data_IF_363904017419
#
_entry.id   IF_363904017419
#
_cell.length_a   1.000
_cell.length_b   1.000
_cell.length_c   1.000
_cell.angle_alpha   90.00
_cell.angle_beta   90.00
_cell.angle_gamma   90.00
#
_symmetry.space_group_name_H-M   'P 1'
#
loop_
_entity.id
_entity.type
_entity.pdbx_description
1 polymer ?
#
# COMPACT_ATOMS: atom_id res chain seq x y z
N UNK A 1 34.38 -1.82 -6.43
CA UNK A 1 33.28 -1.39 -6.18
C UNK A 1 33.02 -1.50 -4.61
N UNK A 2 32.16 -0.75 -3.93
CA UNK A 2 32.31 -0.93 -2.10
C UNK A 2 30.87 -1.19 -2.43
N UNK A 3 30.78 -2.56 -1.93
CA UNK A 3 29.14 -3.28 -1.76
C UNK A 3 28.80 -2.48 -0.88
N UNK A 4 27.75 -2.35 -0.78
CA UNK A 4 26.66 -1.17 0.55
C UNK A 4 26.03 -3.17 1.43
N UNK A 5 26.40 -2.67 2.42
CA UNK A 5 26.23 -4.11 3.39
C UNK A 5 24.28 -4.15 3.18
N UNK A 6 24.10 -5.70 3.39
CA UNK A 6 23.02 -5.90 3.05
C UNK A 6 22.46 -5.78 4.07
N UNK A 7 21.20 -5.25 3.90
CA UNK A 7 20.41 -4.86 5.10
C UNK A 7 19.34 -6.17 5.34
N UNK A 8 19.10 -6.37 6.10
CA UNK A 8 17.95 -7.08 7.45
C UNK A 8 16.86 -6.43 7.46
N UNK A 9 15.58 -6.95 7.35
CA UNK A 9 14.24 -6.55 7.65
C UNK A 9 13.52 -7.17 7.59
N UNK A 10 12.11 -7.00 8.01
CA UNK A 10 10.77 -7.57 7.94
C UNK A 10 9.64 -6.70 7.85
N UNK A 11 8.46 -7.55 7.44
CA UNK A 11 7.36 -7.02 7.30
C UNK A 11 6.55 -7.16 8.83
N UNK A 12 5.67 -5.49 9.40
CA UNK A 12 5.34 -5.53 10.51
C UNK A 12 3.62 -5.77 10.20
N UNK A 13 2.45 -6.74 10.66
CA UNK A 13 1.63 -6.24 10.20
C UNK A 13 0.68 -6.29 11.61
N UNK A 14 -0.62 -5.42 11.33
CA UNK A 14 -1.95 -4.93 12.37
C UNK A 14 -1.60 -4.61 13.68
N UNK A 15 -0.03 -4.34 14.13
CA UNK A 15 -0.26 -4.29 15.57
C UNK A 15 -0.37 -2.27 15.80
N UNK A 16 -1.32 -2.56 16.69
CA UNK A 16 -1.67 -0.93 16.76
C UNK A 16 -1.43 -0.69 18.20
N UNK A 17 -0.68 -1.43 18.93
CA UNK A 17 -0.76 -0.88 20.42
C UNK A 17 0.85 -0.88 20.34
N UNK A 18 1.14 0.27 20.73
CA UNK A 18 2.70 1.04 20.81
C UNK A 18 3.16 0.13 21.83
N UNK A 19 2.64 -0.21 23.12
CA UNK A 19 3.84 -0.71 24.22
C UNK A 19 4.20 -1.90 23.73
N UNK A 20 3.27 -2.66 23.05
CA UNK A 20 4.09 -4.38 22.17
C UNK A 20 4.51 -4.05 20.95
N UNK A 21 4.13 -2.70 20.37
CA UNK A 21 5.38 -2.84 19.07
C UNK A 21 6.17 -2.42 20.18
N UNK A 22 6.97 -1.52 20.51
CA UNK A 22 8.23 -1.50 21.30
C UNK A 22 8.95 -2.73 21.86
N UNK A 23 8.12 -3.57 22.41
CA UNK A 23 9.11 -5.06 22.63
C UNK A 23 9.11 -5.90 21.28
N UNK A 24 8.62 -6.11 20.41
CA UNK A 24 8.51 -6.57 19.02
C UNK A 24 9.87 -5.77 18.52
N UNK A 25 9.89 -4.27 18.26
CA UNK A 25 10.90 -3.66 17.48
C UNK A 25 12.38 -4.08 18.43
N UNK A 26 12.10 -3.94 19.66
CA UNK A 26 13.48 -4.19 20.51
C UNK A 26 14.08 -5.96 20.38
N UNK A 27 12.82 -6.66 19.91
CA UNK A 27 13.52 -7.73 19.53
C UNK A 27 13.73 -7.94 17.92
N UNK A 28 13.29 -7.39 17.15
CA UNK A 28 14.00 -6.99 15.75
C UNK A 28 15.12 -6.80 15.97
N UNK A 29 15.82 -5.83 16.52
CA UNK A 29 17.37 -5.28 16.69
C UNK A 29 17.55 -5.81 17.69
N UNK A 30 17.42 -7.19 18.20
CA UNK A 30 18.37 -7.83 19.04
C UNK A 30 18.83 -9.37 18.33
N UNK A 31 17.65 -9.66 17.10
CA UNK A 31 17.91 -10.44 16.09
C UNK A 31 18.76 -9.91 14.85
N UNK A 32 19.39 -8.57 15.08
CA UNK A 32 20.01 -8.28 13.96
C UNK A 32 19.56 -7.44 12.88
N UNK A 33 18.08 -7.46 12.82
CA UNK A 33 17.32 -6.23 12.15
C UNK A 33 18.17 -5.29 11.68
N UNK A 34 18.12 -4.09 10.61
CA UNK A 34 17.98 -2.98 10.52
C UNK A 34 17.34 -2.42 9.96
N UNK A 35 16.08 -2.39 9.37
CA UNK A 35 14.65 -1.81 9.38
C UNK A 35 13.38 -2.72 9.01
N UNK A 36 12.18 -2.16 9.35
CA UNK A 36 10.98 -2.53 9.65
C UNK A 36 9.98 -2.13 8.60
N UNK A 37 9.70 -3.00 8.03
CA UNK A 37 8.11 -2.35 6.85
C UNK A 37 6.88 -2.43 7.41
N UNK A 38 6.36 -1.39 8.05
CA UNK A 38 4.80 -1.14 8.96
C UNK A 38 3.87 -0.86 7.94
N UNK A 39 2.91 -1.69 8.01
CA UNK A 39 1.53 -2.02 6.68
C UNK A 39 0.41 -0.57 7.89
N UNK A 40 0.30 0.00 6.31
CA UNK A 40 -0.44 1.37 6.95
C UNK A 40 -1.77 1.03 5.91
N UNK A 41 -2.88 0.59 6.29
CA UNK A 41 -4.06 0.07 5.36
C UNK A 41 -4.93 1.46 5.25
N UNK A 42 -5.46 1.53 4.74
CA UNK A 42 -6.96 2.04 4.41
C UNK A 42 -7.29 2.45 6.13
N UNK A 43 -8.06 1.49 6.23
CA UNK A 43 -8.46 1.34 8.15
C UNK A 43 -7.29 2.20 8.99
N UNK A 44 -6.04 2.16 8.81
CA UNK A 44 -4.92 2.56 9.55
C UNK A 44 -4.73 4.26 9.33
N UNK A 45 -4.97 3.90 8.24
CA UNK A 45 -5.49 5.78 7.91
C UNK A 45 -6.69 6.96 8.15
N UNK A 46 -7.64 6.26 8.14
CA UNK A 46 -9.03 6.53 9.03
C UNK A 46 -8.97 6.56 10.24
N UNK A 47 -8.51 5.83 10.75
CA UNK A 47 -8.92 5.38 12.35
C UNK A 47 -7.50 5.13 13.56
N UNK A 48 -6.63 4.88 12.76
CA UNK A 48 -5.55 4.53 13.21
C UNK A 48 -3.99 5.43 13.34
N UNK A 49 -4.08 6.64 12.60
CA UNK A 49 -2.98 7.04 11.88
C UNK A 49 -2.13 8.01 13.38
N UNK A 50 -2.04 8.36 14.43
CA UNK A 50 -1.96 8.53 15.61
C UNK A 50 -1.52 7.65 16.23
N UNK A 51 -2.00 6.46 16.57
CA UNK A 51 -1.29 4.87 16.59
C UNK A 51 -0.14 4.38 15.57
N UNK A 52 -0.14 4.71 14.60
CA UNK A 52 1.13 4.37 13.63
C UNK A 52 2.08 5.29 14.06
N UNK A 53 1.84 6.83 13.96
CA UNK A 53 2.70 8.08 14.40
C UNK A 53 3.66 7.85 15.68
N UNK A 54 2.71 7.04 16.61
CA UNK A 54 3.89 6.64 18.09
C UNK A 54 4.58 5.40 17.74
N UNK A 55 4.30 4.69 16.86
CA UNK A 55 4.53 3.06 16.51
C UNK A 55 5.94 3.61 15.65
N UNK A 56 5.76 4.94 15.00
CA UNK A 56 6.86 4.83 14.25
C UNK A 56 8.54 5.75 14.67
N UNK A 57 7.53 6.58 15.83
CA UNK A 57 8.63 6.88 16.35
C UNK A 57 9.11 6.19 17.60
N UNK A 58 8.85 5.03 18.23
CA UNK A 58 9.15 4.58 18.79
C UNK A 58 10.17 3.11 17.71
N UNK A 59 9.97 2.86 16.81
CA UNK A 59 10.78 2.38 15.80
C UNK A 59 12.04 3.10 15.66
N UNK A 60 12.13 4.49 15.49
CA UNK A 60 13.11 5.05 15.13
C UNK A 60 14.19 5.47 16.62
N UNK A 61 13.51 5.23 17.59
CA UNK A 61 13.97 5.35 18.96
C UNK A 61 15.31 4.38 19.56
N UNK A 62 14.13 3.21 18.99
CA UNK A 62 15.05 1.31 19.08
C UNK A 62 16.58 1.46 18.14
N UNK A 63 16.28 2.06 17.02
CA UNK A 63 17.08 2.22 16.22
C UNK A 63 16.66 1.77 14.45
N UNK A 64 15.74 0.97 14.51
CA UNK A 64 15.34 0.86 13.08
C UNK A 64 15.11 1.67 12.06
N UNK A 65 15.23 1.59 11.11
CA UNK A 65 15.02 2.56 9.54
C UNK A 65 13.43 1.91 9.79
N UNK A 66 12.66 2.76 9.19
CA UNK A 66 11.09 2.71 8.83
C UNK A 66 10.57 2.87 7.82
N UNK A 67 10.01 1.68 6.90
CA UNK A 67 9.48 1.66 5.49
C UNK A 67 8.12 1.77 6.02
N UNK A 68 7.34 2.66 5.06
CA UNK A 68 5.80 2.30 5.38
C UNK A 68 4.69 1.84 3.98
N UNK A 69 4.59 0.48 4.27
CA UNK A 69 3.56 -0.08 3.22
C UNK A 69 1.71 0.56 2.94
N UNK A 70 1.55 0.46 1.66
CA UNK A 70 0.27 0.91 1.24
C UNK A 70 -0.53 -0.27 1.06
N UNK A 71 -0.68 -1.34 2.09
CA UNK A 71 -0.88 -2.63 2.17
C UNK A 71 -2.11 -2.62 1.59
N UNK A 72 -2.85 -3.11 0.54
CA UNK A 72 -4.36 -3.37 0.06
C UNK A 72 -5.17 -2.01 -0.22
N UNK A 73 -4.13 -0.58 -0.45
CA UNK A 73 -4.90 0.38 -0.56
C UNK A 73 -5.67 0.30 -1.72
N UNK A 74 -4.95 -0.35 -2.99
CA UNK A 74 -5.59 -0.33 -4.50
C UNK A 74 -6.32 -1.54 -4.65
N UNK A 75 -6.79 -2.46 -3.37
CA UNK A 75 -7.08 -3.69 -3.76
C UNK A 75 -6.43 -4.92 -3.21
N UNK A 76 -6.85 -6.39 -2.90
CA UNK A 76 -6.26 -7.28 -2.36
C UNK A 76 -5.22 -8.10 -2.74
N UNK A 77 -4.06 -8.40 -2.42
CA UNK A 77 -4.79 -9.05 -0.73
C UNK A 77 -3.69 -7.93 -0.10
N UNK A 78 -4.22 -7.64 1.36
CA UNK A 78 -3.86 -6.64 2.32
C UNK A 78 -4.91 -6.45 2.86
N UNK A 79 -4.93 -5.29 3.72
CA UNK A 79 -6.18 -5.04 4.48
C UNK A 79 -7.09 -4.16 3.43
N UNK A 80 -8.59 -4.65 3.85
CA UNK A 80 -9.65 -4.64 2.51
C UNK A 80 -9.84 -2.66 2.81
N UNK A 81 -9.37 -2.56 1.63
CA UNK A 81 -9.89 -0.72 1.46
C UNK A 81 -11.47 -0.66 1.11
N UNK A 82 -12.36 0.57 1.59
CA UNK A 82 -13.48 0.70 1.34
C UNK A 82 -13.41 1.71 0.42
N UNK A 83 -12.44 1.87 -0.28
CA UNK A 83 -12.45 3.29 -0.89
C UNK A 83 -13.58 2.96 -2.20
N UNK A 84 -13.59 1.57 -3.09
CA UNK A 84 -14.52 1.66 -4.30
C UNK A 84 -15.80 1.48 -3.35
N UNK A 85 -16.18 1.76 -2.39
CA UNK A 85 -17.70 1.77 -1.48
C UNK A 85 -18.16 3.39 -2.05
N UNK A 86 -17.21 4.25 -1.66
CA UNK A 86 -17.53 5.48 -2.28
C UNK A 86 -17.39 6.07 -3.23
N UNK A 87 -16.13 5.36 -4.34
CA UNK A 87 -16.03 5.71 -6.02
C UNK A 87 -16.17 4.29 -6.67
N UNK A 88 -17.78 3.94 -6.94
CA UNK A 88 -17.59 2.72 -6.91
C UNK A 88 -17.21 2.99 -9.17
N UNK A 89 -16.75 4.19 -9.58
CA UNK A 89 -16.73 4.68 -10.70
C UNK A 89 -14.95 4.03 -11.28
N UNK A 90 -14.13 4.10 -10.19
CA UNK A 90 -12.50 3.92 -10.10
C UNK A 90 -12.43 2.43 -10.27
N UNK A 91 -13.83 1.34 -10.29
CA UNK A 91 -13.13 0.08 -10.25
C UNK A 91 -12.44 -0.03 -11.91
N UNK A 92 -11.45 -1.14 -11.65
CA UNK A 92 -11.05 -1.39 -12.72
C UNK A 92 -12.06 -2.86 -13.97
N UNK A 93 -11.37 -2.44 -14.93
CA UNK A 93 -12.42 -3.18 -16.12
C UNK A 93 -11.29 -3.76 -16.75
N UNK A 94 -12.35 -5.24 -17.04
CA UNK A 94 -11.49 -5.78 -17.80
C UNK A 94 -11.80 -5.80 -19.34
N UNK A 95 -10.84 -6.48 -20.29
CA UNK A 95 -11.21 -6.52 -21.45
C UNK A 95 -12.20 -6.72 -22.43
N UNK A 96 -13.06 -7.73 -21.71
CA UNK A 96 -14.35 -7.77 -22.22
C UNK A 96 -15.81 -7.19 -21.48
N UNK A 97 -15.59 -5.97 -20.96
CA UNK A 97 -16.36 -5.10 -20.37
C UNK A 97 -16.89 -5.70 -18.83
N UNK A 98 -16.13 -6.33 -18.22
CA UNK A 98 -16.37 -6.97 -17.03
C UNK A 98 -16.21 -6.13 -15.43
N UNK A 99 -16.36 -5.91 -14.61
CA UNK A 99 -15.81 -5.15 -13.63
C UNK A 99 -15.35 -5.87 -12.58
N UNK A 100 -14.05 -5.71 -12.43
CA UNK A 100 -13.12 -5.98 -11.21
C UNK A 100 -14.02 -5.58 -9.90
N UNK A 101 -14.16 -6.24 -8.92
CA UNK A 101 -15.31 -6.08 -7.99
C UNK A 101 -14.93 -5.42 -7.02
N UNK A 102 -13.20 -5.52 -6.88
CA UNK A 102 -12.39 -5.16 -5.63
C UNK A 102 -10.91 -4.67 -5.43
N UNK A 103 -10.84 -4.47 -7.33
CA UNK A 103 -9.42 -3.74 -7.11
C UNK A 103 -9.94 -2.10 -7.97
N UNK A 104 -8.79 -1.07 -7.60
CA UNK A 104 -9.71 -0.17 -8.32
C UNK A 104 -8.37 0.31 -9.37
N UNK A 105 -8.73 1.24 -10.34
CA UNK A 105 -8.10 1.48 -11.15
C UNK A 105 -7.05 2.67 -11.11
N UNK A 106 -5.46 2.24 -11.08
CA UNK A 106 -4.76 3.29 -10.84
C UNK A 106 -4.68 4.78 -11.39
N UNK A 107 -5.14 4.70 -12.22
CA UNK A 107 -5.45 5.96 -13.06
C UNK A 107 -6.63 7.03 -13.39
N UNK A 108 -7.83 6.53 -12.04
CA UNK A 108 -8.27 6.98 -11.57
C UNK A 108 -8.43 7.98 -10.80
N UNK A 109 -8.43 9.80 -11.12
CA UNK A 109 -8.71 10.83 -10.64
C UNK A 109 -8.68 10.46 -9.38
N UNK A 110 -9.77 9.73 -8.56
CA UNK A 110 -10.23 10.21 -7.30
C UNK A 110 -9.53 9.07 -6.81
N UNK A 111 -9.29 7.89 -7.61
CA UNK A 111 -8.04 6.98 -6.53
C UNK A 111 -6.29 7.74 -6.75
N UNK A 112 -6.19 8.63 -7.47
CA UNK A 112 -5.01 9.12 -7.39
C UNK A 112 -4.65 10.74 -5.83
N UNK A 113 -5.68 10.81 -6.34
CA UNK A 113 -6.45 12.34 -5.08
C UNK A 113 -6.28 11.55 -4.08
N UNK A 114 -6.47 10.23 -3.09
CA UNK A 114 -6.90 9.47 -2.15
C UNK A 114 -5.68 9.23 -1.98
N UNK A 115 -4.28 8.46 -3.17
CA UNK A 115 -3.38 8.15 -2.95
C UNK A 115 -2.45 9.41 -2.47
N UNK A 116 -2.22 10.64 -3.17
CA UNK A 116 -1.81 11.91 -2.18
C UNK A 116 -2.19 12.14 -0.46
N UNK A 117 -3.24 12.32 -0.51
CA UNK A 117 -3.55 12.51 0.99
C UNK A 117 -3.04 11.22 1.77
N UNK A 118 -3.29 9.98 1.08
CA UNK A 118 -2.36 8.75 1.82
C UNK A 118 -0.70 9.23 1.75
N UNK A 119 0.28 9.58 1.16
CA UNK A 119 1.34 10.03 0.76
C UNK A 119 1.52 10.77 1.95
N UNK A 120 0.83 11.94 1.83
CA UNK A 120 0.57 13.49 3.05
C UNK A 120 0.86 13.10 4.60
N UNK A 121 0.20 12.19 4.27
CA UNK A 121 -0.33 11.04 6.21
C UNK A 121 0.46 10.78 6.30
N UNK A 122 1.49 9.82 5.40
CA UNK A 122 2.69 9.17 5.62
C UNK A 122 3.87 9.95 6.14
N UNK A 123 3.83 11.16 5.32
CA UNK A 123 5.14 12.34 5.76
C UNK A 123 4.84 12.63 6.93
N UNK A 124 3.10 13.08 7.65
CA UNK A 124 2.82 13.80 8.72
C UNK A 124 3.24 12.85 9.93
N UNK A 125 3.36 11.35 9.72
CA UNK A 125 3.27 10.40 10.52
C UNK A 125 4.46 10.58 11.12
N UNK A 126 5.62 10.65 10.06
CA UNK A 126 6.86 10.67 10.38
C UNK A 126 7.44 9.44 9.36
N UNK A 127 7.01 8.87 8.16
CA UNK A 127 7.17 8.30 7.44
C UNK A 127 7.89 9.06 6.16
N UNK A 128 9.49 8.15 6.06
CA UNK A 128 10.49 8.92 5.05
C UNK A 128 10.60 8.34 3.83
N UNK A 129 10.21 6.67 3.59
CA UNK A 129 9.86 6.11 2.53
C UNK A 129 8.70 4.98 2.70
N UNK A 130 8.16 5.09 1.37
CA UNK A 130 7.20 4.32 1.26
C UNK A 130 7.84 3.03 0.10
N UNK A 131 7.36 2.01 0.75
CA UNK A 131 7.10 0.56 -0.31
C UNK A 131 5.73 0.46 -0.55
N UNK A 132 5.97 0.70 -2.03
CA UNK A 132 4.89 0.75 -2.95
C UNK A 132 4.66 -1.02 -3.18
N UNK A 133 3.80 -1.57 -2.76
CA UNK A 133 3.10 -2.92 -3.05
C UNK A 133 2.36 -3.26 -3.41
N UNK A 134 2.19 -3.97 -4.47
CA UNK A 134 1.23 -4.49 -5.29
C UNK A 134 0.28 -3.98 -5.77
N UNK A 135 0.73 -3.09 -7.44
CA UNK A 135 -0.24 -2.52 -8.12
C UNK A 135 -0.41 -2.86 -8.92
N UNK A 136 -1.58 -3.59 -8.91
CA UNK A 136 -2.03 -5.22 -9.68
C UNK A 136 -2.87 -4.62 -11.01
N UNK A 137 -2.36 -5.38 -11.98
CA UNK A 137 -3.55 -5.74 -12.82
C UNK A 137 -3.31 -6.50 -13.60
N UNK A 138 -4.50 -7.00 -13.07
CA UNK A 138 -5.45 -8.74 -13.41
C UNK A 138 -5.61 -8.71 -14.19
N UNK A 139 -5.52 -10.42 -14.07
CA UNK A 139 -5.47 -11.20 -15.22
C UNK A 139 -6.42 -12.37 -15.32
N UNK A 140 -7.56 -12.56 -15.72
CA UNK A 140 -8.08 -13.79 -15.63
C UNK A 140 -8.09 -14.27 -17.09
N UNK A 141 -8.50 -16.07 -16.94
CA UNK A 141 -8.67 -16.79 -18.04
C UNK A 141 -10.28 -16.92 -18.21
N UNK A 142 -10.88 -16.82 -19.34
CA UNK A 142 -12.61 -16.66 -19.83
C UNK A 142 -12.23 -17.89 -20.82
N UNK A 143 -12.91 -19.04 -21.14
CA UNK A 143 -13.03 -19.72 -22.32
C UNK A 143 -11.71 -20.13 -23.50
N UNK A 144 -10.61 -19.78 -22.08
CA UNK A 144 -9.43 -19.90 -23.29
C UNK A 144 -9.03 -19.07 -23.83
N UNK A 145 -9.20 -17.42 -23.20
CA UNK A 145 -8.76 -16.21 -23.73
C UNK A 145 -8.24 -15.33 -22.19
N UNK A 146 -6.98 -15.30 -22.49
CA UNK A 146 -7.01 -14.52 -21.22
C UNK A 146 -7.47 -12.87 -21.51
N UNK A 147 -8.32 -12.42 -20.55
CA UNK A 147 -8.63 -11.29 -20.07
C UNK A 147 -7.62 -10.06 -19.61
N UNK A 148 -7.81 -8.72 -20.06
CA UNK A 148 -6.53 -8.27 -19.47
C UNK A 148 -7.55 -6.81 -18.30
N UNK A 149 -6.94 -6.41 -17.23
CA UNK A 149 -6.92 -4.93 -16.93
C UNK A 149 -6.24 -4.05 -16.94
N UNK A 150 -6.73 -2.65 -16.82
CA UNK A 150 -7.58 -1.83 -16.97
C UNK A 150 -7.71 -1.58 -18.25
N UNK A 151 -9.07 -1.85 -18.76
CA UNK A 151 -9.59 -1.58 -20.25
C UNK A 151 -11.11 -0.39 -19.72
N UNK A 152 -10.70 0.10 -18.92
CA UNK A 152 -11.95 1.48 -18.11
C UNK A 152 -11.94 2.45 -19.48
N UNK A 153 -13.25 3.29 -19.69
CA UNK A 153 -12.76 4.55 -20.84
C UNK A 153 -11.92 5.60 -20.51
N UNK A 154 -11.23 5.67 -19.25
CA UNK A 154 -9.97 6.40 -19.10
C UNK A 154 -8.88 5.78 -19.50
N UNK A 155 -8.47 4.51 -19.26
CA UNK A 155 -7.43 4.03 -19.13
C UNK A 155 -7.25 3.74 -20.88
N UNK A 156 -8.26 3.76 -21.51
CA UNK A 156 -8.50 3.52 -22.89
C UNK A 156 -7.99 5.13 -23.37
N UNK A 157 -8.65 6.52 -22.84
CA UNK A 157 -8.69 7.97 -23.38
C UNK A 157 -6.82 8.18 -23.37
N UNK A 158 -6.45 7.76 -21.98
CA UNK A 158 -5.03 7.82 -21.64
C UNK A 158 -4.15 7.10 -22.71
N UNK A 159 -3.87 5.84 -23.30
CA UNK A 159 -3.39 5.30 -23.79
C UNK A 159 -3.50 5.64 -25.53
N UNK A 160 -4.88 6.44 -26.00
CA UNK A 160 -4.57 6.73 -27.21
C UNK A 160 -4.29 8.26 -26.75
N UNK A 161 -4.28 9.00 -25.70
CA UNK A 161 -3.26 10.15 -25.80
C UNK A 161 -1.89 10.22 -26.13
N UNK A 162 -1.82 9.12 -25.93
CA UNK A 162 0.23 8.63 -25.25
C UNK A 162 0.81 8.38 -26.78
N UNK A 163 -0.08 6.92 -27.16
CA UNK A 163 0.16 6.26 -28.51
C UNK A 163 -0.27 6.27 -29.64
#
# INVERSE_FOLDING_TARGET
>A
MDMKPLKLGAAYHGNRMPHHAREDMRDMMRSGMDLVVHMFSHTDWDRHKNKMKEILEISHEVGLETWVDNWGLSGPPGDKSHFLSYHPEAHQIYSDGAMDPVRVCLNSDAFRAFTREWIDTVAYIGGRTIFWDEPHLPQKEVDGRTLFSCACPHCKALFRERF
#
